data_IF_935175136608
#
_entry.id   IF_935175136608
#
_cell.length_a   1.000
_cell.length_b   1.000
_cell.length_c   1.000
_cell.angle_alpha   90.00
_cell.angle_beta   90.00
_cell.angle_gamma   90.00
#
_symmetry.space_group_name_H-M   'P 1'
#
loop_
_entity.id
_entity.type
_entity.pdbx_description
1 polymer ?
#
# COMPACT_ATOMS: atom_id res chain seq x y z
N UNK A 1 -10.28 -7.44 1.07
CA UNK A 1 -10.29 -6.98 -0.17
C UNK A 1 -9.02 -5.71 0.01
N UNK A 2 -7.96 -5.95 -0.86
CA UNK A 2 -6.71 -4.67 -0.75
C UNK A 2 -7.74 -3.25 -1.42
N UNK A 3 -6.92 -2.64 -0.32
CA UNK A 3 -7.53 -0.81 -0.81
C UNK A 3 -7.41 -0.70 -1.94
N UNK A 4 -7.82 0.57 -2.45
CA UNK A 4 -7.06 1.31 -4.07
C UNK A 4 -5.80 1.57 -3.73
N UNK A 5 -4.99 2.23 -2.16
CA UNK A 5 -4.09 2.52 -1.89
C UNK A 5 -2.62 1.54 -2.07
N UNK A 6 -3.42 0.15 -2.03
CA UNK A 6 -2.47 -1.20 -2.23
C UNK A 6 -2.21 -1.86 -3.55
N UNK A 7 -3.58 -1.62 -4.03
CA UNK A 7 -3.82 -1.72 -5.95
C UNK A 7 -2.60 -0.57 -6.57
N UNK A 8 -2.79 0.97 -5.96
CA UNK A 8 -2.17 1.85 -6.85
C UNK A 8 -0.91 1.57 -6.64
N UNK A 9 -0.19 1.13 -5.41
CA UNK A 9 1.22 0.77 -4.65
C UNK A 9 1.98 -0.36 -6.04
N UNK A 10 1.00 -2.03 -5.70
CA UNK A 10 1.23 -2.84 -6.43
C UNK A 10 1.68 -2.73 -7.83
N UNK A 11 0.49 -1.68 -8.58
CA UNK A 11 0.79 -1.39 -9.87
C UNK A 11 1.83 -0.37 -10.32
N UNK A 12 2.42 0.22 -9.54
CA UNK A 12 3.91 1.06 -9.25
C UNK A 12 4.85 0.76 -8.99
N UNK A 13 4.76 -0.02 -8.14
CA UNK A 13 5.66 -0.74 -7.29
C UNK A 13 7.52 -1.09 -8.18
N UNK A 14 7.46 -0.86 -8.92
CA UNK A 14 8.19 -1.42 -10.31
C UNK A 14 7.63 -1.24 -11.32
N UNK A 15 9.03 -1.16 -12.85
CA UNK A 15 8.75 -1.20 -13.92
C UNK A 15 8.42 -2.57 -14.35
N UNK A 16 8.68 -3.82 -14.25
CA UNK A 16 8.39 -4.62 -14.48
C UNK A 16 6.58 -4.82 -14.03
N UNK A 17 6.03 -4.45 -13.22
CA UNK A 17 4.93 -4.68 -13.17
C UNK A 17 3.61 -3.87 -13.87
N UNK A 18 4.73 -2.61 -14.37
CA UNK A 18 3.83 -1.81 -15.35
C UNK A 18 4.12 -2.36 -16.42
N UNK A 19 5.13 -2.93 -16.94
CA UNK A 19 5.10 -3.95 -18.10
C UNK A 19 4.47 -4.89 -18.81
N UNK A 20 4.13 -5.74 -17.16
CA UNK A 20 3.25 -6.63 -16.98
C UNK A 20 1.80 -6.53 -17.39
N UNK A 21 1.39 -5.06 -16.85
CA UNK A 21 -0.22 -4.17 -17.10
C UNK A 21 -0.22 -3.90 -18.86
N UNK A 22 1.23 -3.48 -19.60
CA UNK A 22 0.60 -3.38 -20.60
C UNK A 22 1.06 -4.35 -21.51
N UNK A 23 1.35 -5.47 -21.23
CA UNK A 23 1.60 -6.64 -22.16
C UNK A 23 0.09 -7.54 -21.92
N UNK A 24 -0.33 -7.55 -20.88
CA UNK A 24 -1.57 -7.91 -20.84
C UNK A 24 -2.84 -7.04 -21.36
N UNK A 25 -2.65 -5.67 -21.70
CA UNK A 25 -3.55 -4.58 -22.69
C UNK A 25 -3.37 -5.09 -24.14
N UNK A 26 -1.79 -5.54 -24.36
CA UNK A 26 -1.34 -4.96 -26.03
C UNK A 26 -2.09 -7.00 -26.35
N UNK A 27 -2.44 -7.98 -25.50
CA UNK A 27 -2.97 -9.01 -25.98
C UNK A 27 -4.68 -8.80 -26.44
N UNK A 28 -5.06 -7.42 -26.18
CA UNK A 28 -6.18 -7.39 -26.06
C UNK A 28 -6.53 -5.80 -26.70
N UNK A 29 -5.56 -5.63 -27.65
CA UNK A 29 -5.47 -4.34 -28.34
C UNK A 29 -6.13 -4.04 -29.24
N UNK A 30 -6.79 -5.23 -30.36
CA UNK A 30 -8.17 -5.27 -30.92
C UNK A 30 -9.04 -4.31 -30.67
N UNK A 31 -9.50 -5.16 -29.81
CA UNK A 31 -10.76 -4.50 -28.97
C UNK A 31 -10.80 -3.27 -28.18
N UNK A 32 -9.45 -2.51 -27.90
CA UNK A 32 -9.29 -2.07 -26.75
C UNK A 32 -8.85 -0.65 -27.83
N UNK A 33 -8.57 -0.77 -29.90
CA UNK A 33 -8.31 0.09 -30.34
C UNK A 33 -9.65 0.68 -30.68
N UNK A 34 -10.84 -0.30 -30.80
CA UNK A 34 -11.95 0.47 -31.57
C UNK A 34 -12.76 0.94 -30.77
N UNK A 35 -12.32 0.77 -29.08
CA UNK A 35 -13.11 1.61 -27.89
C UNK A 35 -11.86 3.08 -28.28
N UNK A 36 -11.00 3.34 -27.90
CA UNK A 36 -9.73 4.10 -27.19
C UNK A 36 -8.83 4.42 -28.70
N UNK A 37 -9.37 4.29 -29.66
CA UNK A 37 -8.47 4.39 -31.14
C UNK A 37 -8.50 5.96 -30.97
N UNK A 38 -9.64 7.00 -31.19
CA UNK A 38 -9.83 8.06 -31.62
C UNK A 38 -9.06 9.02 -30.39
N UNK A 39 -8.91 8.59 -29.20
CA UNK A 39 -8.35 8.91 -28.32
C UNK A 39 -6.81 9.04 -27.96
N UNK A 40 -6.43 7.75 -28.17
CA UNK A 40 -4.65 7.36 -28.67
C UNK A 40 -4.92 8.61 -29.60
N UNK A 41 -4.92 8.77 -30.81
CA UNK A 41 -4.53 9.85 -31.78
C UNK A 41 -4.51 11.12 -31.23
N UNK A 42 -5.16 11.18 -30.12
CA UNK A 42 -5.37 12.73 -29.90
C UNK A 42 -4.03 12.89 -28.91
N UNK A 43 -4.23 12.19 -27.76
CA UNK A 43 -3.16 12.28 -27.10
C UNK A 43 -1.75 11.89 -28.09
N UNK A 44 -1.38 11.06 -29.35
CA UNK A 44 -0.16 11.03 -29.23
C UNK A 44 0.02 12.00 -30.25
N UNK A 45 -0.77 13.43 -30.40
CA UNK A 45 -0.69 14.10 -31.69
C UNK A 45 -0.72 15.63 -30.26
N UNK A 46 -0.36 15.45 -29.15
CA UNK A 46 -0.41 16.73 -28.45
C UNK A 46 0.94 17.14 -28.47
N UNK A 47 1.32 18.13 -28.18
CA UNK A 47 2.54 18.71 -28.67
C UNK A 47 3.59 19.53 -27.48
N UNK A 48 2.44 20.14 -26.16
CA UNK A 48 2.37 20.91 -25.41
C UNK A 48 2.21 19.89 -23.98
N UNK A 49 2.83 20.26 -22.67
CA UNK A 49 2.26 19.83 -21.52
C UNK A 49 0.75 20.24 -21.19
N UNK A 50 0.19 21.01 -21.57
CA UNK A 50 -1.27 21.95 -21.48
C UNK A 50 -1.88 20.99 -22.41
N UNK A 51 -1.96 20.92 -23.63
CA UNK A 51 -2.02 20.08 -24.77
C UNK A 51 -2.59 18.23 -23.94
N UNK A 52 -1.17 17.82 -23.90
CA UNK A 52 -1.33 16.18 -23.13
C UNK A 52 -2.74 16.79 -21.79
N UNK A 53 -2.06 17.45 -20.79
CA UNK A 53 -3.09 17.45 -19.48
C UNK A 53 -4.39 17.52 -19.77
N UNK A 54 -4.83 18.33 -20.28
CA UNK A 54 -6.41 18.68 -20.89
C UNK A 54 -6.72 17.23 -21.45
N UNK A 55 -6.12 16.33 -21.88
CA UNK A 55 -6.32 15.11 -22.07
C UNK A 55 -6.02 13.85 -21.41
N UNK A 56 -6.19 14.41 -20.13
CA UNK A 56 -5.78 13.43 -19.05
C UNK A 56 -7.67 12.89 -18.97
N UNK A 57 -8.35 13.15 -18.87
CA UNK A 57 -9.82 12.35 -18.28
C UNK A 57 -10.02 11.47 -19.45
N UNK A 58 -9.41 11.58 -21.23
CA UNK A 58 -9.37 10.71 -21.95
C UNK A 58 -8.43 9.53 -21.89
N UNK A 59 -7.65 9.92 -21.01
CA UNK A 59 -6.29 8.97 -20.77
C UNK A 59 -6.50 7.45 -20.29
N UNK A 60 -7.42 6.44 -20.79
CA UNK A 60 -8.18 5.59 -20.28
C UNK A 60 -7.12 4.52 -21.41
N UNK A 61 -7.52 3.16 -20.73
CA UNK A 61 -7.10 1.86 -21.23
C UNK A 61 -5.78 1.97 -22.18
N UNK A 62 -6.04 1.98 -24.13
CA UNK A 62 -4.25 1.66 -24.60
C UNK A 62 -4.03 3.55 -24.63
N UNK A 63 -5.04 4.36 -24.62
CA UNK A 63 -4.97 5.80 -24.22
C UNK A 63 -3.92 5.76 -23.21
N UNK A 64 -4.40 5.85 -22.17
CA UNK A 64 -3.42 6.17 -20.73
C UNK A 64 -2.05 5.46 -21.12
N UNK A 65 -1.13 4.60 -21.33
CA UNK A 65 0.12 4.40 -21.74
C UNK A 65 0.59 5.45 -22.83
N UNK A 66 -0.40 5.92 -24.16
CA UNK A 66 0.31 6.92 -24.78
C UNK A 66 0.00 7.96 -24.17
N UNK A 67 -0.76 8.43 -23.03
CA UNK A 67 -0.47 9.47 -22.03
C UNK A 67 0.78 9.92 -21.31
N UNK A 68 1.31 8.57 -20.48
CA UNK A 68 2.48 8.89 -19.73
C UNK A 68 3.79 8.52 -20.61
N UNK A 69 4.08 8.15 -21.74
CA UNK A 69 4.61 7.87 -22.92
C UNK A 69 5.05 9.67 -23.10
N UNK A 70 4.00 9.77 -23.44
CA UNK A 70 3.67 11.81 -23.55
C UNK A 70 4.58 12.41 -22.76
N UNK A 71 3.81 11.90 -21.77
CA UNK A 71 4.71 13.00 -20.68
C UNK A 71 6.43 12.87 -20.50
N UNK A 72 6.39 11.62 -20.85
CA UNK A 72 8.15 11.43 -20.43
C UNK A 72 8.50 11.72 -21.30
N UNK A 73 8.37 11.94 -22.78
CA UNK A 73 9.03 12.27 -23.73
C UNK A 73 9.08 13.73 -23.57
N UNK A 74 8.35 14.83 -23.28
CA UNK A 74 8.08 16.26 -22.71
C UNK A 74 8.80 16.47 -21.76
N UNK A 75 9.13 15.43 -20.81
CA UNK A 75 10.22 15.60 -19.70
C UNK A 75 9.90 16.35 -18.28
N UNK A 76 10.74 17.21 -17.57
CA UNK A 76 10.67 17.50 -16.29
C UNK A 76 9.52 19.02 -16.55
N UNK A 77 9.30 19.79 -17.66
CA UNK A 77 8.58 20.80 -17.74
C UNK A 77 7.38 20.47 -17.78
N UNK A 78 6.91 19.16 -17.64
CA UNK A 78 5.55 18.75 -17.55
C UNK A 78 5.12 19.10 -15.91
N UNK A 79 6.11 18.79 -14.87
CA UNK A 79 5.83 19.19 -13.47
C UNK A 79 5.29 20.48 -12.96
N UNK A 80 5.62 21.60 -13.42
CA UNK A 80 4.43 22.59 -13.18
C UNK A 80 3.25 22.73 -12.85
N UNK A 81 3.02 22.00 -14.04
CA UNK A 81 1.36 21.92 -14.76
C UNK A 81 0.59 20.68 -14.02
N UNK A 82 1.34 19.66 -13.85
CA UNK A 82 1.22 18.52 -13.48
C UNK A 82 0.44 19.01 -11.67
N UNK A 83 1.46 19.99 -10.98
CA UNK A 83 1.47 20.02 -9.75
C UNK A 83 0.08 21.30 -9.71
N UNK A 84 -0.17 22.02 -10.93
CA UNK A 84 -1.32 23.45 -10.71
C UNK A 84 -2.56 22.89 -11.05
N UNK A 85 -2.57 21.27 -11.72
CA UNK A 85 -3.53 20.84 -11.81
C UNK A 85 -3.73 19.93 -10.68
N UNK A 86 -3.13 19.65 -9.77
CA UNK A 86 -3.42 19.02 -8.36
C UNK A 86 -4.43 20.11 -7.36
N UNK A 87 -3.56 20.83 -7.83
CA UNK A 87 -4.13 22.11 -6.74
C UNK A 87 -5.45 22.45 -7.16
N UNK A 88 -5.83 22.36 -8.44
CA UNK A 88 -7.18 22.71 -8.71
C UNK A 88 -8.43 21.60 -8.89
N UNK A 89 -7.60 20.47 -9.06
CA UNK A 89 -8.69 19.42 -9.13
C UNK A 89 -10.06 18.62 -8.41
N UNK A 90 -9.72 19.58 -7.13
CA UNK A 90 -10.86 19.47 -6.45
C UNK A 90 -12.14 20.21 -7.06
N UNK A 91 -11.75 21.40 -7.60
CA UNK A 91 -13.08 22.28 -7.96
C UNK A 91 -13.72 21.80 -8.77
N UNK A 92 -13.57 20.31 -9.60
CA UNK A 92 -14.19 19.19 -10.66
C UNK A 92 -15.35 18.92 -9.76
N UNK A 93 -16.40 19.17 -10.24
CA UNK A 93 -18.14 18.35 -10.14
C UNK A 93 -18.23 16.98 -10.23
N UNK A 94 -17.37 16.44 -10.91
CA UNK A 94 -17.53 14.99 -11.18
C UNK A 94 -16.58 14.75 -10.01
N UNK A 95 -16.87 13.53 -9.10
CA UNK A 95 -15.67 12.69 -8.35
C UNK A 95 -15.17 11.80 -9.00
N UNK A 96 -15.22 11.12 -9.83
CA UNK A 96 -15.23 9.72 -10.36
C UNK A 96 -14.17 10.25 -11.61
N UNK A 97 -14.19 11.58 -12.31
CA UNK A 97 -12.88 12.36 -13.29
C UNK A 97 -12.07 12.63 -11.99
N UNK A 98 -12.15 13.51 -11.13
CA UNK A 98 -11.02 13.67 -10.21
C UNK A 98 -10.60 13.52 -9.47
N UNK A 99 -10.99 11.93 -9.09
CA UNK A 99 -10.28 10.60 -9.00
C UNK A 99 -9.06 9.80 -9.58
N UNK A 100 -10.02 9.70 -10.76
CA UNK A 100 -9.26 9.15 -11.75
C UNK A 100 -7.82 10.14 -12.54
N UNK A 101 -8.05 11.33 -12.52
CA UNK A 101 -7.11 12.40 -12.76
C UNK A 101 -5.97 12.46 -11.71
N UNK A 102 -6.36 13.11 -10.67
CA UNK A 102 -5.81 12.64 -9.68
C UNK A 102 -4.62 11.81 -9.17
N UNK A 103 -5.27 10.06 -9.18
CA UNK A 103 -4.56 8.91 -9.84
C UNK A 103 -3.59 9.34 -10.83
N UNK A 104 -3.98 9.12 -12.32
CA UNK A 104 -3.10 9.35 -13.09
C UNK A 104 -1.75 10.19 -13.17
N UNK A 105 -2.25 11.71 -12.43
CA UNK A 105 -0.83 12.68 -12.10
C UNK A 105 0.01 12.33 -11.15
N UNK A 106 -0.52 11.88 -9.81
CA UNK A 106 0.07 11.61 -8.99
C UNK A 106 1.31 9.77 -9.51
N UNK A 107 0.72 9.21 -10.16
CA UNK A 107 1.30 8.20 -10.72
C UNK A 107 2.42 8.80 -11.49
N UNK A 108 2.52 9.86 -12.16
CA UNK A 108 3.23 10.24 -12.72
C UNK A 108 4.40 10.72 -12.12
N UNK A 109 3.75 11.45 -11.57
CA UNK A 109 5.02 12.32 -10.28
C UNK A 109 5.88 11.23 -9.57
N UNK A 110 5.58 10.06 -9.91
CA UNK A 110 6.13 8.83 -8.69
C UNK A 110 7.16 8.42 -9.85
N UNK A 111 7.26 8.57 -11.13
CA UNK A 111 8.12 8.26 -12.13
C UNK A 111 9.11 9.30 -12.40
N UNK A 112 9.19 10.64 -11.92
CA UNK A 112 10.23 11.53 -11.44
C UNK A 112 10.63 11.87 -10.79
N UNK A 113 10.91 10.48 -10.05
CA UNK A 113 12.28 10.53 -8.66
C UNK A 113 12.06 11.73 -8.00
N UNK A 114 13.00 12.11 -7.45
CA UNK A 114 13.06 13.38 -6.09
C UNK A 114 12.42 14.65 -6.99
N UNK A 115 12.27 14.88 -8.34
CA UNK A 115 11.54 16.16 -8.85
C UNK A 115 9.95 16.05 -8.66
N UNK A 116 9.74 14.85 -8.70
CA UNK A 116 8.15 14.53 -8.82
C UNK A 116 7.73 14.77 -6.96
N UNK A 117 8.68 13.95 -6.32
CA UNK A 117 8.58 14.23 -4.64
C UNK A 117 8.42 15.28 -4.26
N UNK A 118 8.91 16.21 -4.65
CA UNK A 118 9.05 18.08 -4.89
C UNK A 118 7.73 18.36 -4.95
N UNK A 119 6.89 18.31 -6.42
CA UNK A 119 6.01 18.55 -6.57
C UNK A 119 4.76 17.91 -5.76
N UNK A 120 4.98 16.97 -5.33
CA UNK A 120 4.02 16.21 -4.67
C UNK A 120 3.79 16.76 -3.03
N UNK A 121 4.89 17.00 -2.43
CA UNK A 121 4.92 18.00 -1.54
C UNK A 121 4.36 18.85 -1.63
N UNK A 122 4.88 19.70 -2.59
CA UNK A 122 4.33 21.05 -2.61
C UNK A 122 2.74 21.03 -2.48
N UNK A 123 1.66 20.35 -2.88
CA UNK A 123 0.51 20.19 -3.45
C UNK A 123 -0.38 19.52 -2.35
N UNK A 124 0.73 18.25 -1.44
CA UNK A 124 -0.10 17.17 -0.88
C UNK A 124 -1.05 18.02 0.25
N UNK A 125 -0.83 19.53 0.75
CA UNK A 125 -2.09 20.24 1.79
C UNK A 125 -3.38 20.09 1.09
N UNK A 126 -3.52 20.38 -0.12
CA UNK A 126 -4.40 20.75 -1.04
C UNK A 126 -5.41 19.80 -1.72
N UNK A 127 -4.41 18.40 -1.49
CA UNK A 127 -5.15 17.07 -1.89
C UNK A 127 -6.25 16.70 -1.25
N UNK A 128 -7.35 16.32 -1.68
CA UNK A 128 -8.72 15.48 -1.52
C UNK A 128 -7.89 14.37 -0.27
N UNK A 129 -8.79 13.68 0.31
CA UNK A 129 -7.87 12.15 1.15
C UNK A 129 -7.88 11.15 0.57
N UNK A 130 -8.62 11.16 -0.75
CA UNK A 130 -8.26 9.74 -1.71
C UNK A 130 -6.58 10.53 -2.76
N UNK A 131 -6.70 11.48 -2.81
CA UNK A 131 -5.76 11.65 -3.81
C UNK A 131 -4.65 12.17 -2.74
N UNK A 132 -4.80 12.40 -1.35
CA UNK A 132 -3.22 12.04 0.07
C UNK A 132 -3.26 11.10 -0.49
N UNK A 133 -3.97 9.97 0.20
CA UNK A 133 -3.45 8.67 0.48
C UNK A 133 -2.73 8.19 -0.94
N UNK A 134 -2.76 8.11 -2.30
CA UNK A 134 -2.31 7.83 -2.89
C UNK A 134 -0.62 8.60 -3.40
N UNK A 135 -0.87 10.18 -2.97
CA UNK A 135 0.42 10.22 -2.15
C UNK A 135 1.42 10.05 -1.49
N UNK A 136 0.55 9.75 -0.49
CA UNK A 136 1.88 8.89 0.31
C UNK A 136 2.54 7.62 -0.35
N UNK A 137 1.97 7.03 -0.89
CA UNK A 137 1.85 5.87 -1.08
C UNK A 137 3.31 6.06 -2.55
N UNK A 138 3.16 7.44 -3.29
CA UNK A 138 3.84 7.55 -4.39
C UNK A 138 5.04 7.97 -3.68
N UNK A 139 5.09 9.12 -2.69
CA UNK A 139 6.24 9.41 -1.96
C UNK A 139 6.82 8.43 -1.08
N UNK A 140 6.62 7.07 -0.53
CA UNK A 140 6.95 6.16 -0.18
C UNK A 140 7.60 5.42 -1.16
N UNK A 141 7.30 5.31 -2.46
CA UNK A 141 7.90 4.55 -3.70
C UNK A 141 9.32 5.23 -4.38
N UNK A 142 8.61 6.70 -4.02
CA UNK A 142 9.74 7.38 -4.95
C UNK A 142 11.01 7.15 -3.34
N UNK A 143 11.10 6.87 -2.29
CA UNK A 143 12.14 6.89 -1.27
C UNK A 143 12.36 8.31 -0.90
N UNK A 144 11.47 9.48 -0.59
CA UNK A 144 11.99 10.16 -0.21
C UNK A 144 11.58 10.81 1.00
N UNK A 145 12.95 10.70 1.89
CA UNK A 145 12.84 10.79 3.16
C UNK A 145 12.12 11.91 3.99
N UNK A 146 12.55 13.16 3.38
CA UNK A 146 11.95 14.24 3.51
C UNK A 146 10.55 14.51 3.68
N UNK A 147 10.04 13.63 2.97
CA UNK A 147 8.67 13.47 3.21
C UNK A 147 7.66 13.11 4.56
N UNK A 148 8.80 12.06 5.14
CA UNK A 148 7.99 11.30 6.31
C UNK A 148 7.12 12.03 7.56
N UNK A 149 7.71 13.24 7.54
CA UNK A 149 6.98 13.83 8.61
C UNK A 149 5.71 14.41 7.74
N UNK A 150 5.76 15.07 6.76
CA UNK A 150 4.34 15.33 5.98
C UNK A 150 2.95 14.31 5.57
N UNK A 151 3.91 12.90 5.38
CA UNK A 151 3.03 12.04 5.24
C UNK A 151 2.64 11.26 6.24
N UNK A 152 3.54 11.57 7.73
CA UNK A 152 2.69 11.12 9.02
C UNK A 152 1.37 12.37 9.54
N UNK A 153 1.65 13.93 9.40
CA UNK A 153 0.70 14.20 9.58
C UNK A 153 -0.54 14.22 8.58
N UNK A 154 -0.76 13.52 7.41
CA UNK A 154 -1.57 13.52 6.92
C UNK A 154 -1.99 12.25 6.89
N UNK A 155 -1.50 11.46 7.53
CA UNK A 155 -2.05 10.16 7.90
C UNK A 155 -2.63 10.00 9.26
N UNK A 156 -2.18 11.20 10.32
CA UNK A 156 -3.18 10.88 11.60
C UNK A 156 -4.04 12.33 11.32
N UNK A 157 -4.19 13.09 10.22
CA UNK A 157 -5.66 13.66 9.74
C UNK A 157 -6.97 12.54 9.19
N UNK A 158 -5.88 12.19 8.46
CA UNK A 158 -7.51 10.96 7.65
C UNK A 158 -7.76 10.01 8.74
N UNK A 159 -6.59 9.59 9.82
CA UNK A 159 -7.20 8.35 10.54
C UNK A 159 -8.16 8.60 11.84
N UNK A 160 -8.24 10.35 11.59
CA UNK A 160 -9.23 10.65 12.42
C UNK A 160 -10.72 11.08 11.96
N UNK A 161 -10.38 11.48 10.55
CA UNK A 161 -11.91 11.86 9.98
C UNK A 161 -12.61 10.92 9.05
N UNK A 162 -11.78 9.66 8.40
CA UNK A 162 -12.03 8.95 7.03
C UNK A 162 -12.14 7.91 7.48
N UNK A 163 -12.92 6.98 6.52
CA UNK A 163 -13.14 5.37 6.27
C UNK A 163 -11.59 4.77 6.19
N UNK A 164 -11.31 3.66 6.52
CA UNK A 164 -10.02 2.70 6.90
C UNK A 164 -9.53 2.97 5.51
N UNK A 165 -10.07 3.18 4.23
CA UNK A 165 -8.91 2.92 3.17
C UNK A 165 -8.52 3.88 2.79
N UNK A 166 -8.64 5.57 3.50
CA UNK A 166 -7.92 6.58 2.76
C UNK A 166 -6.57 6.78 3.45
N UNK A 167 -6.22 6.24 5.22
CA UNK A 167 -5.48 6.44 5.68
C UNK A 167 -4.49 5.02 5.70
N UNK A 168 -4.17 4.20 4.69
CA UNK A 168 -3.72 2.84 4.32
C UNK A 168 -2.54 3.43 3.68
N UNK A 169 -3.06 4.51 2.74
CA UNK A 169 -2.08 4.97 1.49
C UNK A 169 -0.53 6.18 2.48
N UNK A 170 -1.22 6.50 3.76
CA UNK A 170 -0.02 6.96 4.44
C UNK A 170 0.71 5.70 5.02
N UNK A 171 0.04 4.82 5.10
CA UNK A 171 0.96 3.56 6.27
C UNK A 171 1.67 3.45 5.03
N UNK A 172 1.19 2.94 3.62
CA UNK A 172 1.89 2.17 2.87
C UNK A 172 3.40 3.15 2.84
N UNK A 173 3.03 4.49 2.44
CA UNK A 173 4.12 5.44 2.13
C UNK A 173 5.24 5.37 3.56
N UNK A 174 4.55 5.83 4.62
CA UNK A 174 5.86 5.12 5.76
C UNK A 174 6.28 4.46 6.27
N UNK A 175 5.85 2.81 5.85
CA UNK A 175 6.35 1.55 5.46
C UNK A 175 7.34 1.86 4.48
N UNK A 176 7.25 1.89 3.52
CA UNK A 176 8.27 2.17 2.50
C UNK A 176 9.71 3.01 2.64
N UNK A 177 9.17 4.30 3.45
CA UNK A 177 10.14 5.15 4.28
C UNK A 177 10.98 4.56 5.17
N UNK A 178 10.46 3.69 5.91
CA UNK A 178 11.42 2.90 6.83
C UNK A 178 10.91 3.81 7.91
N UNK A 179 9.52 4.41 8.47
CA UNK A 179 9.81 5.22 9.28
C UNK A 179 9.06 4.36 10.67
N UNK A 180 9.71 4.26 11.69
CA UNK A 180 9.46 3.63 13.59
C UNK A 180 8.10 3.34 13.32
N UNK A 181 7.80 4.89 13.59
CA UNK A 181 6.25 5.20 14.22
C UNK A 181 5.22 4.19 14.03
N UNK A 182 5.29 3.99 12.57
CA UNK A 182 3.98 2.85 12.07
C UNK A 182 4.33 1.74 13.13
N UNK A 183 5.23 0.83 13.14
CA UNK A 183 5.12 -0.23 14.34
C UNK A 183 4.56 -0.07 15.16
N UNK A 184 4.38 1.27 16.06
CA UNK A 184 3.06 1.26 17.23
C UNK A 184 1.79 1.44 16.96
N UNK A 185 1.37 2.32 15.64
CA UNK A 185 -0.03 2.18 14.98
C UNK A 185 -0.60 0.91 14.66
N UNK A 186 0.32 0.18 13.64
CA UNK A 186 0.11 -1.39 13.15
C UNK A 186 -0.23 -1.87 14.71
N UNK A 187 0.53 -1.78 15.56
CA UNK A 187 0.08 -2.97 17.12
C UNK A 187 -0.67 -2.09 17.69
N UNK A 188 -1.35 -0.61 17.88
CA UNK A 188 -2.06 -0.33 18.47
C UNK A 188 -3.60 -1.03 17.60
N UNK A 189 -3.78 -0.86 16.30
CA UNK A 189 -4.88 -1.37 15.61
C UNK A 189 -4.96 -3.03 15.67
N UNK A 190 -4.07 -4.11 15.77
CA UNK A 190 -4.33 -5.59 16.35
C UNK A 190 -4.72 -5.42 17.80
N UNK A 191 -4.39 -4.08 18.54
CA UNK A 191 -4.63 -4.30 20.22
C UNK A 191 -6.45 -4.08 20.05
N UNK A 192 -6.50 -2.81 19.49
CA UNK A 192 -7.77 -2.43 19.75
C UNK A 192 -8.64 -3.93 18.43
N UNK A 193 -8.23 -4.50 18.12
CA UNK A 193 -8.74 -5.72 17.17
C UNK A 193 -9.80 -4.91 15.93
N UNK A 194 -9.04 -4.10 15.68
CA UNK A 194 -9.61 -2.84 14.24
C UNK A 194 -8.68 -3.34 13.17
N UNK A 195 -9.50 -4.77 12.73
CA UNK A 195 -8.87 -5.34 11.12
C UNK A 195 -9.14 -4.52 10.13
N UNK A 196 -8.17 -4.32 9.20
CA UNK A 196 -8.65 -4.15 7.44
C UNK A 196 -7.58 -5.41 7.09
N UNK A 197 -7.59 -5.07 5.80
CA UNK A 197 -7.34 -6.19 4.90
C UNK A 197 -5.58 -6.04 5.12
N UNK A 198 -4.98 -4.96 5.06
CA UNK A 198 -3.49 -4.71 5.20
C UNK A 198 -2.94 -5.21 6.43
N UNK A 199 -3.44 -5.09 7.51
CA UNK A 199 -2.95 -5.14 9.12
C UNK A 199 -2.23 -6.29 9.01
N UNK A 200 -2.08 -7.27 8.76
CA UNK A 200 -0.96 -8.47 9.03
C UNK A 200 -0.29 -8.05 8.00
N UNK A 201 -0.25 -7.82 7.03
CA UNK A 201 0.23 -7.73 6.20
C UNK A 201 1.52 -6.40 6.52
N UNK A 202 0.92 -5.29 6.92
CA UNK A 202 2.26 -4.47 7.34
C UNK A 202 2.65 -4.94 8.41
N UNK A 203 2.03 -5.96 9.54
CA UNK A 203 2.57 -6.01 10.83
C UNK A 203 4.01 -6.61 10.11
N UNK A 204 3.89 -7.71 9.40
CA UNK A 204 5.12 -8.78 8.61
C UNK A 204 5.83 -7.76 8.35
N UNK A 205 5.84 -6.62 7.50
CA UNK A 205 7.13 -5.36 6.89
C UNK A 205 7.48 -4.62 8.22
N UNK A 206 6.63 -3.92 8.87
CA UNK A 206 6.93 -2.58 10.09
C UNK A 206 6.72 -2.96 11.52
N UNK A 207 5.68 -3.98 11.45
CA UNK A 207 5.51 -4.67 13.12
C UNK A 207 6.75 -4.83 13.85
N UNK A 208 7.02 -4.66 15.08
CA UNK A 208 7.50 -4.53 16.22
C UNK A 208 7.16 -6.02 17.08
N UNK A 209 8.33 -6.27 18.14
CA UNK A 209 7.95 -7.26 18.94
C UNK A 209 7.32 -6.69 20.10
N UNK A 210 6.45 -5.79 20.34
CA UNK A 210 5.25 -5.55 21.05
C UNK A 210 4.24 -6.21 20.40
N UNK A 211 3.78 -6.63 19.06
CA UNK A 211 2.88 -7.28 18.40
C UNK A 211 2.88 -8.73 18.52
N UNK A 212 4.20 -9.61 19.35
CA UNK A 212 4.41 -11.07 18.77
C UNK A 212 3.11 -11.74 19.76
N UNK A 213 3.19 -11.22 21.09
CA UNK A 213 2.12 -11.89 21.98
C UNK A 213 0.73 -12.15 21.52
N UNK A 214 0.37 -10.79 20.74
CA UNK A 214 -1.20 -10.55 20.14
C UNK A 214 -1.14 -11.61 19.29
N UNK A 215 -0.38 -11.59 18.20
CA UNK A 215 -0.33 -12.49 17.05
C UNK A 215 0.10 -14.06 17.43
N UNK A 216 0.51 -14.47 18.34
CA UNK A 216 0.70 -15.55 18.89
C UNK A 216 -0.81 -16.55 19.58
N UNK A 217 -1.45 -15.55 20.36
CA UNK A 217 -2.00 -15.64 20.97
C UNK A 217 -3.33 -16.02 19.74
N UNK A 218 -3.72 -14.94 19.28
CA UNK A 218 -4.68 -15.16 17.76
C UNK A 218 -4.02 -16.17 16.72
N UNK A 219 -3.20 -16.75 16.52
CA UNK A 219 -2.78 -17.85 15.78
C UNK A 219 -3.09 -19.05 16.35
N UNK A 220 -3.44 -19.20 18.38
CA UNK A 220 -3.65 -20.36 18.69
C UNK A 220 -4.96 -20.62 18.91
N UNK A 221 -5.78 -18.57 18.92
CA UNK A 221 -7.55 -19.00 18.88
C UNK A 221 -7.74 -20.00 17.49
N UNK A 222 -8.16 -21.19 18.40
CA UNK A 222 -9.20 -22.53 17.11
C UNK A 222 -10.68 -21.95 16.67
N UNK A 223 -10.40 -21.28 15.43
CA UNK A 223 -12.01 -21.11 14.28
C UNK A 223 -12.25 -20.09 14.17
N UNK A 224 -11.06 -19.20 13.91
CA UNK A 224 -10.96 -17.64 13.37
C UNK A 224 -10.00 -18.00 12.15
N UNK A 225 -10.87 -17.20 11.19
CA UNK A 225 -9.93 -17.42 9.28
C UNK A 225 -8.72 -16.71 9.69
N UNK A 226 -8.61 -15.77 10.27
CA UNK A 226 -7.08 -15.00 10.60
C UNK A 226 -6.07 -15.66 11.12
N UNK A 227 -6.22 -16.85 11.59
CA UNK A 227 -5.26 -17.10 12.64
C UNK A 227 -3.75 -17.68 11.90
N UNK A 228 -3.86 -17.59 10.36
CA UNK A 228 -2.87 -18.15 9.44
C UNK A 228 -2.07 -16.90 8.98
N UNK A 229 -2.88 -15.69 8.86
CA UNK A 229 -2.45 -14.25 8.96
C UNK A 229 -1.41 -13.67 9.97
N UNK A 230 -1.99 -13.85 11.61
CA UNK A 230 -1.51 -13.60 12.50
C UNK A 230 -0.23 -14.70 12.91
N UNK A 231 0.01 -15.91 12.37
CA UNK A 231 1.16 -16.35 12.28
C UNK A 231 1.97 -16.39 11.38
N UNK A 232 1.77 -15.96 10.30
CA UNK A 232 2.64 -15.50 9.20
C UNK A 232 3.33 -14.57 9.35
N UNK A 233 1.95 -13.12 10.29
CA UNK A 233 3.10 -11.86 10.84
C UNK A 233 3.71 -12.04 11.78
N UNK A 234 3.84 -13.31 12.57
CA UNK A 234 4.53 -13.19 13.86
C UNK A 234 5.65 -13.84 13.49
N UNK A 235 5.79 -14.85 12.32
CA UNK A 235 7.00 -15.50 12.12
C UNK A 235 8.23 -14.23 10.99
N UNK A 236 7.52 -13.51 10.59
CA UNK A 236 7.98 -12.18 9.88
C UNK A 236 8.82 -11.63 11.18
N UNK A 237 7.98 -10.97 12.24
CA UNK A 237 8.62 -10.81 13.76
C UNK A 237 9.60 -11.16 13.68
N UNK A 238 9.36 -12.39 14.01
CA UNK A 238 10.32 -13.19 14.51
C UNK A 238 11.74 -13.33 14.30
N UNK A 239 11.40 -13.48 12.83
CA UNK A 239 12.98 -13.53 12.11
C UNK A 239 13.67 -12.53 11.83
N UNK A 240 13.36 -11.33 12.33
CA UNK A 240 13.88 -9.91 12.48
C UNK A 240 14.32 -9.58 13.78
N UNK A 241 13.73 -10.03 14.49
CA UNK A 241 14.01 -9.45 16.24
C UNK A 241 14.80 -10.32 16.82
N UNK A 242 14.97 -11.70 16.42
CA UNK A 242 15.44 -12.98 16.54
C UNK A 242 14.77 -14.36 18.30
N UNK A 243 15.33 -14.97 18.05
CA UNK A 243 14.69 -16.12 19.54
C UNK A 243 14.92 -14.75 20.46
N UNK A 244 15.79 -14.71 21.26
CA UNK A 244 15.82 -14.45 22.35
C UNK A 244 14.82 -12.86 22.70
N UNK A 245 14.29 -12.29 21.53
CA UNK A 245 13.55 -11.44 21.84
C UNK A 245 11.78 -12.41 22.12
N UNK A 246 11.44 -13.11 21.21
CA UNK A 246 10.50 -14.22 21.22
C UNK A 246 9.99 -14.58 22.08
N UNK A 247 11.22 -15.42 22.94
CA UNK A 247 11.13 -15.76 24.01
C UNK A 247 10.36 -15.50 24.73
N UNK A 248 10.92 -13.87 25.57
CA UNK A 248 10.70 -13.14 26.63
C UNK A 248 9.79 -12.35 26.10
N UNK A 249 9.19 -12.47 25.16
CA UNK A 249 7.44 -12.05 24.61
C UNK A 249 6.48 -12.81 24.91
N UNK A 250 7.05 -14.16 24.72
CA UNK A 250 6.30 -15.10 24.96
C UNK A 250 6.21 -15.57 26.73
N UNK A 251 7.14 -15.54 26.96
CA UNK A 251 7.44 -15.94 28.68
C UNK A 251 6.30 -14.44 29.46
N UNK A 252 6.24 -13.19 28.77
CA UNK A 252 5.71 -12.20 29.48
C UNK A 252 4.18 -12.21 29.03
N UNK A 253 3.83 -12.73 27.72
CA UNK A 253 2.16 -12.68 27.70
C UNK A 253 1.97 -13.96 28.38
N UNK A 254 2.18 -15.24 28.99
CA UNK A 254 2.02 -16.25 29.57
C UNK A 254 1.77 -15.73 31.24
N UNK A 255 1.77 -14.95 31.65
CA UNK A 255 1.75 -14.24 32.84
C UNK A 255 0.26 -13.76 33.07
N UNK A 256 -0.63 -14.44 33.69
CA UNK A 256 -1.47 -13.76 33.80
C UNK A 256 -2.42 -12.45 34.37
N UNK A 257 -2.72 -11.67 33.81
CA UNK A 257 -2.73 -10.27 34.01
C UNK A 257 -3.96 -10.33 35.55
N UNK A 258 -2.97 -10.15 36.82
CA UNK A 258 -3.70 -10.64 38.48
C UNK A 258 -5.24 -9.55 38.58
N UNK A 259 -5.10 -8.74 37.52
CA UNK A 259 -6.24 -7.18 37.55
C UNK A 259 -7.94 -7.89 37.10
N UNK A 260 -7.88 -8.64 36.17
CA UNK A 260 -9.30 -9.28 35.20
C UNK A 260 -9.64 -10.45 35.28
N UNK A 261 -10.29 -11.26 35.88
CA UNK A 261 -10.23 -12.55 35.98
C UNK A 261 -11.20 -13.01 34.54
N UNK A 262 -10.42 -12.94 33.27
CA UNK A 262 -10.08 -13.55 32.24
C UNK A 262 -9.12 -14.34 31.69
N UNK A 263 -9.22 -15.89 31.48
CA UNK A 263 -8.87 -16.92 30.72
C UNK A 263 -7.41 -16.55 30.20
N UNK A 264 -6.33 -16.23 30.97
CA UNK A 264 -5.23 -15.60 29.89
C UNK A 264 -4.82 -17.39 29.72
N UNK A 265 -4.11 -18.10 28.22
CA UNK A 265 -3.30 -19.21 28.35
C UNK A 265 -2.15 -19.34 29.39
N UNK A 266 -2.48 -20.49 30.16
CA UNK A 266 -1.70 -21.28 30.93
C UNK A 266 -0.43 -21.87 30.14
N UNK A 267 0.13 -20.90 30.04
CA UNK A 267 1.59 -21.41 29.54
C UNK A 267 2.37 -21.61 31.22
N UNK A 268 1.82 -23.42 31.74
CA UNK A 268 2.73 -23.64 32.67
C UNK A 268 4.38 -23.33 32.53
N UNK A 269 4.55 -21.97 33.44
CA UNK A 269 6.05 -22.28 33.80
C UNK A 269 6.90 -22.79 33.86
N UNK A 270 6.93 -23.55 32.77
CA UNK A 270 8.53 -24.64 32.28
C UNK A 270 8.79 -23.92 31.03
N UNK A 271 10.53 -24.02 31.45
CA UNK A 271 11.35 -22.49 30.41
C UNK A 271 11.28 -23.40 29.53
N UNK A 272 11.09 -24.78 29.14
CA UNK A 272 10.83 -25.23 27.95
C UNK A 272 9.65 -24.77 26.92
N UNK A 273 8.36 -24.37 27.54
CA UNK A 273 7.41 -24.26 26.84
C UNK A 273 7.48 -22.73 25.86
N UNK A 274 7.92 -21.95 26.51
CA UNK A 274 8.52 -21.09 25.07
C UNK A 274 9.13 -20.99 24.24
N UNK A 275 10.40 -21.87 24.43
CA UNK A 275 11.49 -22.15 23.76
C UNK A 275 11.27 -23.02 22.44
N UNK A 276 10.01 -23.92 22.93
CA UNK A 276 9.20 -24.75 21.65
C UNK A 276 8.39 -24.08 20.66
N UNK A 277 7.58 -23.13 20.97
CA UNK A 277 6.64 -21.93 20.42
C UNK A 277 7.69 -21.31 19.52
N UNK A 278 8.61 -20.75 19.91
CA UNK A 278 9.98 -19.91 19.36
C UNK A 278 10.42 -20.64 18.10
N UNK A 279 11.47 -21.92 18.52
CA UNK A 279 11.56 -23.29 17.51
C UNK A 279 10.69 -23.50 16.41
N UNK A 280 9.20 -23.51 16.44
CA UNK A 280 8.16 -23.82 15.88
C UNK A 280 8.01 -22.85 15.15
N UNK A 281 8.11 -21.31 15.81
CA UNK A 281 7.77 -20.12 14.77
C UNK A 281 8.84 -19.90 13.79
N UNK A 282 10.36 -20.28 14.41
CA UNK A 282 11.45 -20.01 13.51
C UNK A 282 11.33 -21.14 12.87
N UNK A 283 11.41 -21.78 12.74
CA UNK A 283 11.68 -23.19 12.00
C UNK A 283 10.64 -22.95 10.29
N UNK A 284 10.08 -22.01 10.61
CA UNK A 284 9.23 -22.04 9.12
C UNK A 284 10.12 -20.72 8.59
N UNK A 285 10.87 -20.92 6.81
CA UNK A 285 11.71 -19.75 6.50
C UNK A 285 10.80 -18.85 6.75
N UNK A 286 11.59 -17.65 5.98
CA UNK A 286 11.05 -16.50 5.92
C UNK A 286 10.78 -16.05 4.27
N UNK A 287 10.87 -17.04 3.97
CA UNK A 287 10.42 -17.29 2.45
C UNK A 287 9.12 -17.53 2.17
N UNK A 288 8.74 -18.37 3.29
CA UNK A 288 7.09 -18.90 3.04
C UNK A 288 6.16 -17.39 3.73
N UNK A 289 6.74 -16.68 4.70
CA UNK A 289 5.97 -15.59 4.45
C UNK A 289 5.96 -14.33 3.81
N UNK A 290 7.16 -13.98 2.91
CA UNK A 290 7.18 -13.56 1.90
C UNK A 290 6.46 -14.23 0.73
N UNK A 291 5.60 -15.33 0.37
CA UNK A 291 5.26 -16.01 -0.24
C UNK A 291 3.69 -15.51 0.42
N UNK A 292 3.29 -16.26 1.27
CA UNK A 292 2.16 -15.68 1.91
C UNK A 292 1.50 -14.43 1.60
N UNK A 293 2.76 -13.39 2.08
CA UNK A 293 2.15 -11.93 2.16
C UNK A 293 2.71 -11.30 0.67
N UNK A 294 2.81 -12.10 -0.71
CA UNK A 294 3.48 -11.62 -1.74
C UNK A 294 2.85 -10.49 -2.05
N UNK A 295 1.59 -9.76 -2.54
CA UNK A 295 1.08 -8.39 -2.59
C UNK A 295 1.78 -7.08 -1.68
N UNK A 296 2.64 -7.34 -0.77
CA UNK A 296 3.09 -6.36 0.40
C UNK A 296 4.67 -6.50 0.07
N UNK A 297 5.44 -7.33 -0.42
CA UNK A 297 7.18 -7.62 -0.47
C UNK A 297 7.29 -7.51 -1.94
N UNK A 298 5.98 -7.41 -2.92
CA UNK A 298 6.64 -7.16 -4.35
C UNK A 298 5.43 -6.33 -5.69
N UNK A 299 6.22 -6.27 -6.36
CA UNK A 299 5.51 -5.18 -7.35
C UNK A 299 3.96 -6.65 -7.92
N UNK A 300 3.35 -6.22 -8.71
CA UNK A 300 2.21 -7.06 -9.25
C UNK A 300 3.15 -8.28 -10.89
N UNK A 301 3.07 -9.22 -10.11
CA UNK A 301 3.22 -10.69 -11.17
C UNK A 301 2.00 -11.34 -12.04
N UNK A 302 2.51 -12.28 -12.62
CA UNK A 302 1.13 -12.83 -13.53
C UNK A 302 0.12 -13.55 -12.89
N UNK A 303 0.69 -14.14 -11.81
CA UNK A 303 -0.72 -14.90 -11.08
C UNK A 303 -1.03 -14.08 -10.34
N UNK A 304 -0.87 -12.63 -10.10
CA UNK A 304 -1.96 -11.87 -9.34
C UNK A 304 -3.43 -11.50 -10.21
N UNK A 305 -3.40 -11.56 -11.68
CA UNK A 305 -4.11 -11.13 -12.08
C UNK A 305 -5.73 -11.27 -12.11
N UNK A 306 -5.56 -12.57 -10.91
CA UNK A 306 -7.32 -12.84 -10.41
C UNK A 306 -7.60 -11.77 -9.80
N UNK A 307 -7.11 -11.57 -8.97
CA UNK A 307 -7.02 -10.07 -7.56
C UNK A 307 -7.28 -9.11 -8.95
N UNK A 308 -7.01 -8.62 -9.78
CA UNK A 308 -7.31 -7.51 -10.51
C UNK A 308 -8.78 -7.82 -10.98
N UNK A 309 -9.05 -9.03 -11.76
CA UNK A 309 -9.86 -9.67 -12.36
C UNK A 309 -11.03 -8.87 -11.21
N UNK A 310 -11.19 -9.48 -10.08
CA UNK A 310 -12.28 -9.10 -9.23
C UNK A 310 -12.50 -7.99 -8.99
N UNK A 311 -11.19 -6.58 -8.89
CA UNK A 311 -11.34 -5.59 -8.36
C UNK A 311 -12.09 -4.58 -9.87
N UNK A 312 -11.31 -5.44 -10.85
CA UNK A 312 -12.01 -4.74 -12.41
C UNK A 312 -13.54 -4.63 -12.46
N UNK A 313 -14.15 -6.13 -11.67
CA UNK A 313 -15.74 -6.20 -11.88
C UNK A 313 -15.97 -5.33 -11.17
N UNK A 314 -15.72 -5.67 -9.86
CA UNK A 314 -16.53 -4.32 -9.16
C UNK A 314 -16.57 -3.20 -9.03
N UNK A 315 -16.09 -2.56 -9.64
CA UNK A 315 -15.73 -1.18 -10.14
C UNK A 315 -16.43 -0.75 -11.69
N UNK A 316 -17.02 -1.65 -11.97
CA UNK A 316 -18.06 -1.66 -13.31
C UNK A 316 -19.23 -1.91 -12.66
N UNK A 317 -19.76 -1.18 -11.87
CA UNK A 317 -21.13 -1.52 -11.51
C UNK A 317 -21.61 0.29 -11.33
#
# INVERSE_FOLDING_TARGET
>A
MPSPATLFRMRLYDQASVDLIRDAKEKLKPLLKLRDGGNLKRIQAARTPEELLDLSPLATGLAQEAWHSRMRSLGPQVLPFIRDILHQVQSLDNNEVRHRISALLIAELRWQGEAGAQALQSCLEDLDDEAAALAGVALGLINSPTSAKDVWQRYLRLKALTPESHFIGGLWGLIDLGDRRVAGEVFDYLRQKRYFYELFGFLSLAGDQRALGLLITQAMEQGRGDGIDALMAATAIAHRVGKLILVRELLTTAQPDLSEGKIGVRAHADDNAGDEIANMILSRPVQEVHEYFALFYRGFQPQDATVADEFIRQNKG
#
